data_IF_640514773026
#
_entry.id   IF_640514773026
#
_cell.length_a   1.000
_cell.length_b   1.000
_cell.length_c   1.000
_cell.angle_alpha   90.00
_cell.angle_beta   90.00
_cell.angle_gamma   90.00
#
_symmetry.space_group_name_H-M   'P 1'
#
loop_
_entity.id
_entity.type
_entity.pdbx_description
1 polymer ?
#
# COMPACT_ATOMS: atom_id res chain seq x y z
N UNK A 1 35.84 -20.16 9.33
CA UNK A 1 34.08 -20.68 8.92
C UNK A 1 33.77 -21.25 9.92
N UNK A 2 32.15 -20.50 10.75
CA UNK A 2 31.49 -21.15 11.42
C UNK A 2 30.50 -21.65 10.46
N UNK A 3 30.21 -23.25 11.30
CA UNK A 3 29.04 -23.95 10.56
C UNK A 3 28.00 -24.74 11.46
N UNK A 4 26.84 -24.15 11.35
CA UNK A 4 25.73 -24.50 12.42
C UNK A 4 24.96 -25.31 11.48
N UNK A 5 24.87 -25.76 10.12
CA UNK A 5 24.40 -26.44 9.16
C UNK A 5 23.56 -28.05 10.19
N UNK A 6 22.22 -27.77 10.10
CA UNK A 6 21.46 -29.59 10.30
C UNK A 6 21.13 -29.17 12.38
N UNK A 7 21.97 -28.21 12.96
CA UNK A 7 21.63 -28.25 14.22
C UNK A 7 20.17 -27.81 14.22
N UNK A 8 20.37 -28.10 15.44
CA UNK A 8 18.16 -27.92 15.91
C UNK A 8 18.62 -27.25 17.85
N UNK A 9 17.81 -26.21 17.40
CA UNK A 9 18.27 -25.38 18.69
C UNK A 9 17.09 -25.17 19.68
N UNK A 10 17.12 -26.01 20.76
CA UNK A 10 15.60 -26.06 21.53
C UNK A 10 15.58 -25.09 22.57
N UNK A 11 16.73 -24.24 22.80
CA UNK A 11 16.72 -22.60 23.99
C UNK A 11 16.14 -21.76 23.08
N UNK A 12 16.45 -20.59 24.16
CA UNK A 12 16.88 -19.19 23.73
C UNK A 12 17.97 -19.08 23.30
N UNK A 13 18.03 -18.44 22.35
CA UNK A 13 19.61 -18.69 21.17
C UNK A 13 20.12 -17.36 21.15
N UNK A 14 21.44 -16.66 21.33
CA UNK A 14 21.66 -15.54 20.81
C UNK A 14 22.94 -15.06 20.58
N UNK A 15 22.51 -14.82 18.99
CA UNK A 15 24.29 -14.69 18.46
C UNK A 15 24.41 -13.10 18.19
N UNK A 16 25.71 -12.95 18.80
CA UNK A 16 26.02 -11.60 19.18
C UNK A 16 27.92 -11.52 18.81
N UNK A 17 28.38 -10.40 18.00
CA UNK A 17 29.47 -10.33 17.47
C UNK A 17 29.66 -10.28 16.00
N UNK A 18 30.94 -10.54 15.86
CA UNK A 18 31.53 -10.21 14.14
C UNK A 18 31.67 -11.99 14.14
N UNK A 19 31.48 -12.59 12.85
CA UNK A 19 31.64 -13.90 12.44
C UNK A 19 33.24 -13.35 11.39
N UNK A 20 34.64 -13.57 11.99
CA UNK A 20 35.30 -12.99 10.82
C UNK A 20 35.44 -13.97 9.51
N UNK A 21 34.81 -14.62 9.09
CA UNK A 21 34.49 -15.92 8.15
C UNK A 21 33.02 -15.72 8.03
N UNK A 22 32.96 -16.47 6.79
CA UNK A 22 31.80 -17.07 6.62
C UNK A 22 30.48 -17.56 8.02
N UNK A 23 29.24 -17.48 8.51
CA UNK A 23 29.02 -18.35 9.26
C UNK A 23 27.48 -18.79 8.13
N UNK A 24 27.01 -20.03 8.26
CA UNK A 24 26.13 -21.23 7.53
C UNK A 24 25.08 -22.07 8.50
N UNK A 25 23.99 -21.34 8.17
CA UNK A 25 23.01 -22.05 9.21
C UNK A 25 21.91 -22.97 7.74
N UNK A 26 22.03 -23.38 7.36
CA UNK A 26 21.58 -24.22 6.73
C UNK A 26 20.64 -25.64 6.68
N UNK A 27 20.01 -25.70 6.69
CA UNK A 27 18.73 -26.57 7.34
C UNK A 27 18.77 -26.51 9.18
N UNK A 28 19.01 -25.55 9.49
CA UNK A 28 18.91 -25.11 11.21
C UNK A 28 17.21 -24.95 11.33
N UNK A 29 16.95 -25.52 12.73
CA UNK A 29 16.00 -25.38 13.15
C UNK A 29 15.91 -24.98 14.45
N UNK A 30 15.48 -23.66 14.41
CA UNK A 30 15.26 -22.78 16.23
C UNK A 30 14.13 -23.08 16.67
N UNK A 31 13.27 -23.52 17.88
CA UNK A 31 12.38 -24.06 17.95
C UNK A 31 11.98 -23.27 19.17
N UNK A 32 12.80 -21.94 19.20
CA UNK A 32 12.55 -20.72 20.57
C UNK A 32 12.80 -19.63 19.74
N UNK A 33 13.18 -18.46 20.81
CA UNK A 33 13.27 -17.40 20.20
C UNK A 33 14.42 -17.05 19.90
N UNK A 34 14.96 -16.07 18.90
CA UNK A 34 16.54 -16.41 18.49
C UNK A 34 16.72 -14.68 18.15
N UNK A 35 17.67 -14.42 18.89
CA UNK A 35 17.98 -12.58 18.62
C UNK A 35 19.99 -12.79 17.91
N UNK A 36 19.70 -11.93 16.80
CA UNK A 36 20.89 -12.24 15.99
C UNK A 36 21.53 -10.25 16.38
N UNK A 37 22.54 -9.87 16.75
CA UNK A 37 22.62 -8.24 16.95
C UNK A 37 24.31 -8.21 16.05
N UNK A 38 24.47 -7.20 15.68
CA UNK A 38 25.97 -6.72 15.56
C UNK A 38 26.39 -6.98 13.41
N UNK A 39 27.47 -6.67 13.34
CA UNK A 39 27.98 -7.09 12.23
C UNK A 39 27.86 -8.82 11.76
N UNK A 40 27.28 -8.96 10.56
CA UNK A 40 26.58 -10.80 10.58
C UNK A 40 27.47 -10.70 8.91
N UNK A 41 28.05 -11.77 8.35
CA UNK A 41 28.21 -12.42 7.19
C UNK A 41 27.59 -14.00 7.27
N UNK A 42 26.15 -14.22 7.15
CA UNK A 42 25.32 -15.27 7.59
C UNK A 42 24.48 -16.03 6.13
N UNK A 43 24.50 -16.79 5.90
CA UNK A 43 23.78 -17.63 4.56
C UNK A 43 22.50 -18.38 5.31
N UNK A 44 21.39 -17.79 5.20
CA UNK A 44 20.44 -18.63 5.37
C UNK A 44 19.25 -19.71 4.38
N UNK A 45 19.81 -20.75 4.79
CA UNK A 45 18.97 -21.94 3.24
C UNK A 45 18.15 -22.75 4.04
N UNK A 46 16.92 -23.09 4.23
CA UNK A 46 15.85 -23.53 4.68
C UNK A 46 15.34 -24.71 3.54
N UNK A 47 16.50 -25.95 2.91
CA UNK A 47 16.14 -26.68 2.12
C UNK A 47 14.19 -26.56 2.05
N UNK A 48 13.63 -26.68 0.63
CA UNK A 48 12.67 -26.84 -0.10
C UNK A 48 11.49 -28.01 0.62
N UNK A 49 11.53 -28.46 1.74
CA UNK A 49 10.34 -29.34 2.30
C UNK A 49 9.59 -28.33 3.79
N UNK A 50 8.69 -28.19 3.13
CA UNK A 50 7.79 -27.63 4.12
C UNK A 50 7.53 -28.11 5.73
N UNK A 51 8.05 -29.15 5.80
CA UNK A 51 8.78 -29.26 6.95
C UNK A 51 9.39 -28.61 8.06
N UNK A 52 10.38 -28.32 7.65
CA UNK A 52 11.80 -27.58 8.13
C UNK A 52 11.22 -25.93 8.22
N UNK A 53 10.23 -25.15 8.93
CA UNK A 53 10.22 -23.56 9.24
C UNK A 53 11.99 -23.67 9.82
N UNK A 54 12.75 -22.40 9.29
CA UNK A 54 13.96 -21.97 10.12
C UNK A 54 13.44 -21.18 11.32
N UNK A 55 12.20 -20.61 11.72
CA UNK A 55 11.54 -19.67 12.63
C UNK A 55 10.45 -20.47 12.90
N UNK A 56 10.44 -20.70 14.13
CA UNK A 56 8.80 -21.70 14.54
C UNK A 56 8.25 -20.40 15.41
N UNK A 57 8.79 -19.31 16.13
CA UNK A 57 8.21 -18.23 17.33
C UNK A 57 9.34 -16.77 16.01
N UNK A 58 9.23 -15.63 17.36
CA UNK A 58 8.95 -14.57 17.26
C UNK A 58 10.96 -14.33 16.88
N UNK A 59 11.61 -13.90 16.01
CA UNK A 59 13.10 -13.53 15.63
C UNK A 59 13.49 -12.48 15.63
N UNK A 60 14.33 -12.01 16.42
CA UNK A 60 14.36 -10.72 16.76
C UNK A 60 15.58 -9.92 16.43
N UNK A 61 15.83 -9.66 14.74
CA UNK A 61 17.09 -9.62 14.29
C UNK A 61 16.86 -7.91 13.70
N UNK A 62 17.89 -7.40 15.38
CA UNK A 62 17.58 -5.91 14.98
C UNK A 62 18.93 -5.16 15.29
N UNK A 63 19.17 -4.13 14.71
CA UNK A 63 20.36 -3.37 14.58
C UNK A 63 21.40 -4.10 14.19
N UNK A 64 21.03 -5.34 13.16
CA UNK A 64 21.89 -5.88 12.52
C UNK A 64 22.02 -5.17 10.89
N UNK A 65 23.64 -5.39 10.71
CA UNK A 65 24.06 -4.77 9.66
C UNK A 65 25.20 -6.18 9.27
N UNK A 66 24.55 -6.23 7.61
CA UNK A 66 25.19 -6.89 6.80
C UNK A 66 27.02 -6.24 6.33
N UNK A 67 27.46 -7.18 6.73
CA UNK A 67 28.86 -6.52 6.21
C UNK A 67 28.40 -6.67 4.77
N UNK A 68 28.72 -7.58 4.37
CA UNK A 68 28.31 -8.58 2.38
C UNK A 68 27.33 -9.13 2.73
N UNK A 69 26.14 -7.81 2.52
CA UNK A 69 24.93 -7.91 2.01
C UNK A 69 24.41 -9.03 0.91
N UNK A 70 25.16 -9.06 -0.20
CA UNK A 70 25.39 -9.69 -1.56
C UNK A 70 25.83 -10.86 -1.24
N UNK A 71 26.05 -11.22 -0.08
CA UNK A 71 26.51 -13.21 -0.22
C UNK A 71 25.49 -13.17 1.18
N UNK A 72 24.26 -12.99 1.63
CA UNK A 72 23.49 -13.30 2.77
C UNK A 72 21.95 -13.39 2.03
N UNK A 73 21.65 -14.84 2.04
CA UNK A 73 20.47 -14.75 1.53
C UNK A 73 19.52 -15.94 1.95
N UNK A 74 18.23 -15.21 1.78
CA UNK A 74 17.05 -16.40 2.58
C UNK A 74 16.36 -16.76 1.61
N UNK A 75 16.22 -18.33 1.55
CA UNK A 75 15.67 -19.01 0.48
C UNK A 75 14.40 -19.63 1.29
N UNK A 76 12.93 -19.15 0.71
CA UNK A 76 12.16 -20.49 1.58
C UNK A 76 11.48 -19.74 3.06
N UNK A 77 12.23 -19.06 3.34
CA UNK A 77 12.30 -18.44 4.80
C UNK A 77 10.71 -18.30 5.24
N UNK A 78 10.48 -18.26 6.20
CA UNK A 78 8.96 -17.15 6.78
C UNK A 78 9.28 -16.48 7.75
N UNK A 79 9.00 -14.89 6.97
CA UNK A 79 9.41 -13.86 7.28
C UNK A 79 8.47 -12.96 8.71
N UNK A 80 7.69 -13.52 8.67
CA UNK A 80 6.29 -13.14 8.96
C UNK A 80 6.44 -12.95 10.58
N UNK A 81 7.84 -13.95 11.21
CA UNK A 81 7.98 -14.18 13.06
C UNK A 81 9.18 -12.72 12.95
N UNK A 82 9.65 -12.23 12.13
CA UNK A 82 11.11 -11.30 12.19
C UNK A 82 10.56 -9.80 12.41
N UNK A 83 11.37 -9.33 13.76
CA UNK A 83 11.34 -7.80 14.23
C UNK A 83 12.69 -7.41 13.99
N UNK A 84 13.12 -6.40 12.61
CA UNK A 84 13.63 -5.98 11.65
C UNK A 84 14.49 -4.58 11.73
N UNK A 85 13.13 -4.06 12.76
CA UNK A 85 13.82 -3.08 13.50
C UNK A 85 15.45 -2.22 13.41
N UNK A 86 15.84 -1.29 13.11
CA UNK A 86 17.33 -0.92 12.60
C UNK A 86 18.48 -1.84 11.84
N UNK A 87 17.63 -3.04 11.13
CA UNK A 87 18.36 -3.73 10.38
C UNK A 87 18.49 -3.15 8.93
N UNK A 88 19.35 -3.44 8.41
CA UNK A 88 20.12 -2.63 6.71
C UNK A 88 19.23 -4.14 5.85
N UNK A 89 18.87 -4.32 5.29
CA UNK A 89 18.69 -5.59 4.30
C UNK A 89 18.87 -5.47 2.66
N UNK A 90 19.24 -3.92 2.21
CA UNK A 90 19.39 -3.71 0.79
C UNK A 90 20.81 -4.80 0.42
N UNK A 91 21.02 -4.90 -0.77
CA UNK A 91 21.58 -5.80 -1.74
C UNK A 91 21.41 -7.37 -0.84
N UNK A 92 20.53 -7.51 -0.07
CA UNK A 92 20.40 -9.19 0.68
C UNK A 92 19.45 -9.85 -0.08
N UNK A 93 19.73 -11.22 -0.50
CA UNK A 93 19.00 -11.97 -1.35
C UNK A 93 17.51 -12.35 -0.82
N UNK A 94 16.77 -12.10 -1.12
CA UNK A 94 15.29 -12.60 -0.76
C UNK A 94 14.59 -13.39 -1.66
N UNK A 95 14.38 -14.86 -1.63
CA UNK A 95 13.80 -15.73 -2.53
C UNK A 95 13.24 -16.45 -1.93
N UNK A 96 11.38 -16.66 -2.19
CA UNK A 96 10.55 -17.75 -2.28
C UNK A 96 10.11 -17.10 -0.51
N UNK A 97 10.38 -16.02 0.00
CA UNK A 97 10.20 -15.44 1.62
C UNK A 97 8.54 -15.00 1.99
N UNK A 98 8.24 -15.75 2.99
CA UNK A 98 6.79 -15.06 3.10
C UNK A 98 6.78 -13.94 4.48
N UNK A 99 5.91 -12.79 4.09
CA UNK A 99 5.58 -11.69 4.16
C UNK A 99 4.49 -11.15 4.62
N UNK A 100 3.21 -12.52 4.59
CA UNK A 100 1.98 -12.09 4.89
C UNK A 100 1.67 -11.75 6.58
N UNK A 101 1.34 -10.40 6.72
CA UNK A 101 0.65 -10.27 8.24
C UNK A 101 -0.78 -10.23 8.91
N UNK A 102 -1.48 -11.53 9.29
CA UNK A 102 -3.58 -11.36 8.89
C UNK A 102 -3.71 -10.23 9.89
N UNK A 103 -3.30 -9.49 10.98
CA UNK A 103 -3.46 -8.21 11.30
C UNK A 103 -3.81 -6.53 10.77
N UNK A 104 -2.69 -7.05 9.31
CA UNK A 104 -2.55 -5.74 7.97
C UNK A 104 -3.72 -6.52 7.14
N UNK A 105 -3.75 -7.62 7.22
CA UNK A 105 -4.49 -7.82 5.67
C UNK A 105 -3.83 -7.63 4.32
N UNK A 106 -2.34 -7.74 5.14
CA UNK A 106 -1.12 -7.63 3.36
C UNK A 106 0.28 -7.99 3.65
N UNK A 107 0.86 -8.13 3.08
CA UNK A 107 2.61 -8.38 3.22
C UNK A 107 3.11 -7.33 4.12
N UNK A 108 3.85 -6.99 5.33
CA UNK A 108 4.00 -6.64 6.03
C UNK A 108 5.36 -6.57 7.10
N UNK A 109 5.82 -5.88 7.78
CA UNK A 109 6.33 -5.87 9.19
C UNK A 109 5.79 -6.47 10.13
N UNK A 110 6.48 -7.77 10.95
CA UNK A 110 6.00 -7.59 11.79
C UNK A 110 6.29 -7.21 13.09
N UNK A 111 7.16 -5.74 13.03
CA UNK A 111 7.55 -4.79 13.98
C UNK A 111 6.08 -3.76 14.02
N UNK A 112 5.66 -3.34 13.00
CA UNK A 112 3.76 -3.01 12.89
C UNK A 112 3.55 -3.58 13.93
N UNK A 113 3.24 -4.95 13.41
CA UNK A 113 2.30 -5.50 14.19
C UNK A 113 2.12 -5.87 15.95
N UNK A 114 3.42 -5.92 15.96
CA UNK A 114 4.30 -5.93 17.56
C UNK A 114 4.14 -4.49 17.72
N UNK A 115 4.49 -3.42 17.11
CA UNK A 115 4.04 -1.96 17.67
C UNK A 115 2.14 -1.67 18.11
N UNK A 116 2.13 -1.99 17.34
CA UNK A 116 0.11 -2.20 17.64
C UNK A 116 -0.13 -2.95 19.10
N UNK A 117 0.39 -3.67 19.66
CA UNK A 117 0.08 -4.09 20.93
C UNK A 117 0.69 -3.28 22.14
N UNK A 118 1.81 -2.15 21.78
CA UNK A 118 2.33 -1.32 22.98
C UNK A 118 1.76 -0.14 23.15
N UNK A 119 2.29 0.36 24.48
CA UNK A 119 1.53 1.45 24.78
C UNK A 119 1.48 2.93 23.46
N UNK A 120 1.18 3.94 23.42
CA UNK A 120 1.12 4.51 22.51
C UNK A 120 2.97 5.90 22.57
N UNK A 121 3.29 5.58 23.29
CA UNK A 121 4.18 6.53 23.69
C UNK A 121 6.11 5.93 22.77
N UNK A 122 5.81 4.29 23.32
CA UNK A 122 6.75 3.29 22.81
C UNK A 122 6.33 3.14 21.09
N UNK A 123 5.00 3.49 20.56
CA UNK A 123 4.58 3.46 19.57
C UNK A 123 5.22 4.51 18.58
N UNK A 124 5.10 5.54 19.05
CA UNK A 124 5.42 7.38 18.66
C UNK A 124 7.00 7.70 18.22
N UNK A 125 7.87 6.26 19.00
CA UNK A 125 9.59 6.37 19.47
C UNK A 125 9.71 5.37 17.99
N UNK A 126 8.92 4.02 17.93
CA UNK A 126 9.80 3.22 17.21
C UNK A 126 9.04 3.17 15.68
N UNK A 127 7.95 3.92 15.20
CA UNK A 127 7.09 5.05 14.01
C UNK A 127 8.46 5.07 12.73
N UNK A 128 9.26 6.07 13.56
CA UNK A 128 10.52 6.11 12.31
C UNK A 128 10.87 5.12 11.66
N UNK A 129 11.41 4.23 12.56
CA UNK A 129 12.38 3.14 13.09
C UNK A 129 11.63 1.86 11.73
N UNK A 130 10.53 1.80 12.19
CA UNK A 130 9.45 1.00 11.07
C UNK A 130 9.44 1.30 9.70
N UNK A 131 9.02 3.10 9.42
CA UNK A 131 9.15 3.50 8.30
C UNK A 131 10.52 2.60 7.87
N UNK A 132 12.15 3.11 8.00
CA UNK A 132 12.52 2.90 7.39
C UNK A 132 13.23 1.14 7.32
N UNK A 133 12.80 1.02 8.17
CA UNK A 133 12.15 -1.04 7.78
C UNK A 133 11.80 -1.17 6.35
N UNK A 134 10.45 -0.61 6.48
CA UNK A 134 9.37 -0.94 5.24
C UNK A 134 10.37 -0.03 4.08
N UNK A 135 10.85 0.95 4.17
CA UNK A 135 12.33 1.62 2.68
C UNK A 135 12.93 0.41 2.60
N UNK A 136 13.94 -0.62 3.79
CA UNK A 136 14.99 -1.13 3.64
C UNK A 136 14.40 -2.42 2.89
N UNK A 137 13.09 -3.16 3.48
CA UNK A 137 12.56 -4.37 3.01
C UNK A 137 11.88 -4.13 0.85
N UNK A 138 11.17 -3.19 1.02
CA UNK A 138 11.01 -2.77 -0.31
C UNK A 138 12.18 -2.24 -1.59
N UNK A 139 13.47 -1.97 -1.16
CA UNK A 139 14.41 -1.90 -1.76
C UNK A 139 15.02 -3.46 -2.29
N UNK A 140 15.29 -3.90 -0.71
CA UNK A 140 15.61 -5.44 -0.95
C UNK A 140 14.91 -6.15 -2.35
N UNK A 141 13.96 -6.21 -1.84
CA UNK A 141 12.42 -7.20 -3.03
C UNK A 141 12.96 -6.41 -4.33
N UNK A 142 12.75 -5.28 -4.59
CA UNK A 142 13.24 -4.27 -6.06
C UNK A 142 14.33 -4.81 -6.85
N UNK A 143 15.30 -4.63 -5.68
CA UNK A 143 16.56 -5.50 -6.44
C UNK A 143 16.84 -7.14 -6.72
N UNK A 144 15.73 -7.33 -6.20
CA UNK A 144 15.27 -9.02 -6.49
C UNK A 144 14.20 -9.45 -7.12
N UNK A 145 14.02 -8.19 -7.97
CA UNK A 145 12.83 -7.88 -9.23
C UNK A 145 11.45 -8.87 -8.67
N UNK A 146 11.18 -8.81 -7.02
CA UNK A 146 9.98 -8.90 -6.49
C UNK A 146 9.12 -7.90 -6.79
N UNK A 147 8.54 -7.23 -8.08
CA UNK A 147 7.86 -6.20 -7.54
C UNK A 147 6.70 -5.99 -7.06
N UNK A 148 6.19 -7.05 -7.27
CA UNK A 148 5.29 -7.46 -6.06
C UNK A 148 4.88 -7.28 -4.98
N UNK A 149 5.29 -8.15 -3.35
CA UNK A 149 5.63 -7.74 -2.39
C UNK A 149 6.28 -6.28 -2.41
N UNK A 150 7.47 -6.34 -3.02
CA UNK A 150 7.76 -4.25 -3.04
C UNK A 150 6.54 -3.29 -3.30
N UNK A 151 5.56 -3.65 -3.68
CA UNK A 151 4.76 -2.59 -3.82
C UNK A 151 3.58 -2.83 -2.29
N UNK A 152 3.67 -4.01 -2.01
CA UNK A 152 2.80 -4.15 -0.78
C UNK A 152 3.88 -3.03 0.52
N UNK A 153 4.77 -3.27 0.32
CA UNK A 153 6.13 -2.87 1.38
C UNK A 153 5.99 -1.07 1.42
N UNK A 154 6.03 -0.86 -0.05
CA UNK A 154 5.60 0.74 -0.50
C UNK A 154 3.93 1.06 -0.09
N UNK A 155 3.32 0.83 0.49
CA UNK A 155 2.05 0.68 1.01
C UNK A 155 2.37 1.11 2.59
N UNK A 156 3.14 0.21 2.97
CA UNK A 156 3.09 0.18 4.25
C UNK A 156 4.31 1.65 4.43
N UNK A 157 5.27 1.57 3.75
CA UNK A 157 6.10 3.02 3.52
C UNK A 157 5.50 3.74 4.32
N UNK A 158 4.47 4.50 3.01
CA UNK A 158 3.73 5.70 3.08
C UNK A 158 2.40 5.29 4.56
N UNK A 159 1.76 4.25 4.31
CA UNK A 159 0.91 4.50 5.55
C UNK A 159 1.86 4.74 7.06
N UNK A 160 3.12 4.05 7.18
CA UNK A 160 3.50 4.54 8.55
C UNK A 160 4.24 6.65 8.34
N UNK A 161 4.39 6.59 7.23
CA UNK A 161 4.80 8.12 7.17
C UNK A 161 3.50 8.79 7.39
N UNK A 162 2.56 8.58 6.88
CA UNK A 162 1.11 9.02 7.18
C UNK A 162 0.65 9.32 8.86
N UNK A 163 0.63 7.81 9.61
CA UNK A 163 0.45 7.79 11.19
C UNK A 163 1.77 9.01 11.67
N UNK A 164 2.30 9.38 10.87
CA UNK A 164 3.48 10.16 11.87
C UNK A 164 2.65 11.91 11.82
N UNK A 165 2.16 11.85 11.03
CA UNK A 165 1.61 13.01 10.34
C UNK A 165 0.06 13.65 12.09
N UNK A 166 -0.05 14.87 11.99
CA UNK A 166 -0.88 15.38 13.00
C UNK A 166 -2.27 14.85 12.39
N UNK A 167 -3.34 14.86 13.15
CA UNK A 167 -5.40 13.95 13.00
C UNK A 167 -5.22 14.57 11.47
N UNK A 168 -5.32 16.05 11.76
CA UNK A 168 -5.89 16.63 10.34
C UNK A 168 -5.30 16.69 9.04
N UNK A 169 -3.73 16.50 9.41
CA UNK A 169 -2.92 16.06 7.75
C UNK A 169 -2.92 14.57 7.84
N UNK A 170 -3.13 13.99 8.49
CA UNK A 170 -3.19 12.40 8.11
C UNK A 170 -4.10 12.10 7.44
N UNK A 171 -5.45 12.84 7.44
CA UNK A 171 -6.87 12.49 6.97
C UNK A 171 -7.04 13.38 5.75
N UNK A 172 -6.79 14.85 5.78
CA UNK A 172 -7.77 15.72 4.89
C UNK A 172 -6.78 16.40 4.01
N UNK A 173 -5.52 17.18 4.63
CA UNK A 173 -4.74 17.49 4.33
C UNK A 173 -3.40 17.50 3.53
N UNK A 174 -3.18 15.83 3.46
CA UNK A 174 -2.12 15.32 2.77
C UNK A 174 -1.79 15.09 1.06
N UNK A 175 -1.32 15.00 0.68
CA UNK A 175 -0.97 14.30 -0.55
C UNK A 175 -1.23 12.55 -0.38
N UNK A 176 -0.89 11.90 0.63
CA UNK A 176 -1.28 11.02 0.95
C UNK A 176 -2.42 10.29 0.84
N UNK A 177 -2.82 10.82 2.20
CA UNK A 177 -4.25 10.45 2.16
C UNK A 177 -5.08 10.81 0.97
N UNK A 178 -5.09 11.91 0.47
CA UNK A 178 -5.54 12.18 -1.22
C UNK A 178 -5.43 11.17 -1.96
N UNK A 179 -4.55 10.35 -2.63
CA UNK A 179 -4.10 9.55 -2.80
C UNK A 179 -4.46 8.24 -2.43
N UNK A 180 -4.41 7.73 -1.22
CA UNK A 180 -5.08 6.72 -0.48
C UNK A 180 -6.74 6.30 -0.94
N UNK A 181 -7.14 8.14 -1.00
CA UNK A 181 -9.01 7.84 -1.04
C UNK A 181 -9.14 7.92 -2.21
N UNK A 182 -8.22 8.30 -3.43
CA UNK A 182 -8.44 8.08 -4.77
C UNK A 182 -8.51 6.72 -5.59
N UNK A 183 -7.44 5.92 -4.89
CA UNK A 183 -7.22 4.89 -5.44
C UNK A 183 -6.56 3.59 -4.95
N UNK A 184 -6.40 3.96 -3.16
CA UNK A 184 -5.35 3.43 -2.46
C UNK A 184 -4.13 3.12 -2.88
N UNK A 185 -3.57 4.28 -3.08
CA UNK A 185 -2.16 4.29 -3.67
C UNK A 185 -1.92 3.32 -5.07
N UNK A 186 -2.71 3.90 -5.61
CA UNK A 186 -2.53 3.26 -7.13
C UNK A 186 -2.81 1.43 -7.27
N UNK A 187 -3.64 1.06 -6.50
CA UNK A 187 -3.48 -0.58 -5.80
C UNK A 187 -5.24 -1.16 -6.00
N UNK A 188 -6.12 -0.29 -6.13
CA UNK A 188 -7.63 -1.22 -5.88
C UNK A 188 -7.93 -0.27 -7.13
N UNK A 189 -8.60 -0.89 -8.06
CA UNK A 189 -9.18 -0.40 -9.55
C UNK A 189 -10.89 -0.40 -9.17
N UNK A 190 -11.17 -0.99 -7.77
CA UNK A 190 -12.20 -0.81 -7.44
C UNK A 190 -12.73 0.39 -6.94
N UNK A 191 -11.54 0.84 -6.13
CA UNK A 191 -11.96 2.08 -5.30
C UNK A 191 -11.49 2.98 -6.17
N UNK A 192 -10.74 3.36 -7.31
CA UNK A 192 -11.13 4.52 -8.12
C UNK A 192 -11.37 4.45 -8.91
N UNK A 193 -12.38 3.27 -9.45
CA UNK A 193 -13.83 2.99 -9.79
C UNK A 193 -15.13 3.94 -9.33
N UNK A 194 -14.79 3.47 -8.04
CA UNK A 194 -15.81 4.32 -7.11
C UNK A 194 -15.80 5.37 -6.81
N UNK A 195 -14.75 6.40 -6.71
CA UNK A 195 -14.40 7.44 -7.06
C UNK A 195 -14.71 8.17 -8.03
N UNK A 196 -14.12 7.70 -9.47
CA UNK A 196 -14.49 8.24 -10.55
C UNK A 196 -16.24 8.28 -10.97
N UNK A 197 -16.96 7.14 -10.30
CA UNK A 197 -18.51 7.33 -10.17
C UNK A 197 -18.98 8.51 -9.23
N UNK A 198 -18.47 8.90 -8.39
CA UNK A 198 -18.45 9.87 -7.15
C UNK A 198 -18.23 11.11 -7.72
N UNK A 199 -17.45 11.01 -8.53
CA UNK A 199 -17.11 13.14 -9.20
C UNK A 199 -18.04 13.08 -10.53
N UNK A 200 -18.14 12.04 -10.76
CA UNK A 200 -19.47 11.55 -11.92
C UNK A 200 -20.96 12.04 -11.16
N UNK A 201 -21.54 11.68 -10.45
CA UNK A 201 -22.50 12.01 -9.29
C UNK A 201 -22.37 13.49 -8.84
N UNK A 202 -21.27 13.93 -8.50
CA UNK A 202 -20.81 14.92 -7.82
C UNK A 202 -21.30 15.98 -9.02
N UNK A 203 -20.54 16.38 -10.19
CA UNK A 203 -20.51 16.79 -11.13
C UNK A 203 -21.71 17.51 -11.99
N UNK A 204 -22.64 15.83 -11.70
CA UNK A 204 -24.08 15.98 -12.81
C UNK A 204 -25.17 16.45 -11.24
N UNK A 205 -24.83 16.44 -10.08
CA UNK A 205 -25.69 17.17 -9.28
C UNK A 205 -25.49 18.55 -8.93
N UNK A 206 -24.47 18.91 -9.05
CA UNK A 206 -23.96 20.39 -9.21
C UNK A 206 -24.75 21.11 -10.80
N UNK A 207 -24.46 20.53 -11.81
CA UNK A 207 -24.85 21.02 -13.42
C UNK A 207 -26.07 21.13 -13.25
N UNK A 208 -26.76 19.45 -12.45
CA UNK A 208 -28.52 20.09 -12.42
C UNK A 208 -29.03 21.07 -11.63
N UNK A 209 -28.40 21.04 -10.20
CA UNK A 209 -29.31 22.04 -9.91
C UNK A 209 -28.77 23.96 -9.77
N UNK A 210 -27.75 24.34 -10.19
CA UNK A 210 -27.23 25.30 -11.15
C UNK A 210 -28.21 25.50 -11.89
N UNK A 211 -28.41 24.57 -13.14
CA UNK A 211 -29.43 24.80 -13.99
C UNK A 211 -30.82 25.03 -13.62
N UNK A 212 -31.42 24.33 -12.88
CA UNK A 212 -32.18 24.50 -12.36
C UNK A 212 -32.82 26.03 -11.69
N UNK A 213 -31.99 25.95 -10.95
CA UNK A 213 -31.29 27.10 -10.34
C UNK A 213 -31.71 28.61 -10.97
N UNK A 214 -31.60 28.33 -12.48
CA UNK A 214 -31.33 29.76 -13.38
C UNK A 214 -31.93 29.73 -14.16
N UNK A 215 -33.05 28.74 -14.61
CA UNK A 215 -34.40 28.51 -15.15
C UNK A 215 -35.40 28.83 -14.78
N UNK A 216 -35.50 28.99 -13.54
CA UNK A 216 -36.97 28.97 -12.84
C UNK A 216 -38.15 27.95 -13.09
N UNK A 217 -37.71 26.45 -13.52
CA UNK A 217 -38.49 25.84 -14.12
C UNK A 217 -38.48 25.02 -12.28
N UNK A 218 -40.46 24.90 -12.36
CA UNK A 218 -40.47 24.27 -10.82
C UNK A 218 -39.99 22.46 -10.72
N UNK A 219 -40.36 22.57 -9.66
CA UNK A 219 -39.28 20.82 -9.25
C UNK A 219 -40.51 20.20 -9.96
N UNK A 220 -40.01 18.47 -10.64
CA UNK A 220 -40.46 17.89 -11.17
C UNK A 220 -41.53 16.91 -10.13
N UNK A 221 -42.92 16.92 -10.53
CA UNK A 221 -44.08 15.96 -9.99
C UNK A 221 -43.84 14.93 -10.43
N UNK A 222 -43.51 13.92 -9.14
CA UNK A 222 -43.16 12.53 -9.53
C UNK A 222 -43.94 11.67 -9.44
N UNK A 223 -45.11 12.50 -10.27
CA UNK A 223 -46.79 11.33 -9.34
C UNK A 223 -46.94 10.00 -10.73
N UNK A 224 -46.35 9.82 -11.92
CA UNK A 224 -46.66 8.97 -13.34
C UNK A 224 -45.46 8.30 -14.06
N UNK A 225 -45.58 7.13 -14.39
CA UNK A 225 -44.87 6.46 -15.26
C UNK A 225 -43.99 7.37 -16.40
N UNK A 226 -44.83 8.16 -17.28
CA UNK A 226 -44.96 9.23 -18.20
C UNK A 226 -44.11 9.88 -17.68
N UNK A 227 -44.36 10.54 -16.57
CA UNK A 227 -43.32 11.57 -15.88
C UNK A 227 -41.55 11.06 -15.88
N UNK A 228 -41.76 9.82 -15.62
CA UNK A 228 -40.16 8.81 -15.44
C UNK A 228 -39.30 9.31 -17.20
N UNK A 229 -40.27 8.87 -17.91
CA UNK A 229 -39.62 9.24 -19.84
C UNK A 229 -39.50 11.06 -19.81
N UNK A 230 -40.42 11.30 -18.96
CA UNK A 230 -40.18 13.13 -19.27
C UNK A 230 -38.92 13.60 -18.65
N UNK A 231 -38.89 12.97 -16.55
CA UNK A 231 -37.72 12.85 -16.17
C UNK A 231 -36.40 12.56 -16.56
N UNK A 232 -36.60 11.47 -17.55
CA UNK A 232 -35.09 11.00 -17.81
C UNK A 232 -34.44 11.65 -19.53
N UNK A 233 -35.62 12.35 -20.13
CA UNK A 233 -35.40 13.32 -20.90
C UNK A 233 -34.34 14.33 -21.16
N UNK A 234 -35.51 15.16 -19.54
CA UNK A 234 -34.69 16.26 -19.14
C UNK A 234 -33.64 16.12 -18.33
N UNK A 235 -33.20 14.85 -17.57
CA UNK A 235 -31.93 14.82 -16.97
C UNK A 235 -30.61 14.30 -17.41
N UNK A 236 -31.39 13.51 -18.36
CA UNK A 236 -30.25 12.60 -19.55
C UNK A 236 -29.19 13.60 -19.70
N UNK A 237 -28.85 14.73 -20.35
CA UNK A 237 -28.41 15.84 -21.22
C UNK A 237 -27.23 16.14 -19.93
N UNK A 238 -27.89 16.62 -19.05
CA UNK A 238 -26.44 16.86 -17.93
C UNK A 238 -26.07 15.73 -17.54
N UNK A 239 -26.12 14.52 -17.40
CA UNK A 239 -25.42 13.03 -17.41
C UNK A 239 -24.58 12.75 -18.52
N UNK A 240 -24.81 13.20 -19.28
CA UNK A 240 -23.86 12.81 -20.89
C UNK A 240 -23.45 14.05 -20.97
N UNK A 241 -23.29 15.23 -20.60
CA UNK A 241 -22.19 16.36 -20.54
C UNK A 241 -21.67 16.39 -19.26
N UNK A 242 -21.58 15.67 -18.06
CA UNK A 242 -20.95 15.08 -16.99
C UNK A 242 -20.08 14.31 -17.55
N UNK A 243 -20.14 13.05 -18.31
CA UNK A 243 -19.57 12.19 -18.30
C UNK A 243 -18.60 12.93 -19.65
N UNK A 244 -18.94 13.36 -20.49
CA UNK A 244 -18.27 13.84 -21.44
C UNK A 244 -16.72 15.15 -20.24
N UNK A 245 -17.35 16.05 -19.57
CA UNK A 245 -16.63 16.36 -19.23
C UNK A 245 -15.40 15.77 -18.54
N UNK A 246 -15.76 14.78 -17.86
CA UNK A 246 -14.43 14.14 -16.80
C UNK A 246 -14.06 12.74 -17.85
N UNK A 247 -14.39 12.95 -19.51
CA UNK A 247 -13.65 11.93 -19.88
C UNK A 247 -12.83 12.70 -21.29
N UNK A 248 -12.97 14.20 -20.91
CA UNK A 248 -12.19 15.30 -22.14
C UNK A 248 -12.52 15.17 -23.42
N UNK A 249 -13.96 14.02 -23.81
CA UNK A 249 -14.57 14.27 -24.89
C UNK A 249 -15.20 16.07 -25.44
N UNK A 250 -15.37 16.03 -26.81
CA UNK A 250 -15.40 17.43 -27.42
C UNK A 250 -16.81 17.93 -26.76
N UNK A 251 -17.17 19.11 -26.66
CA UNK A 251 -18.58 19.34 -25.71
C UNK A 251 -19.02 20.36 -26.88
N UNK A 252 -20.33 19.99 -27.21
CA UNK A 252 -21.07 20.97 -27.89
C UNK A 252 -21.69 22.08 -27.29
N UNK A 253 -22.12 23.39 -27.88
CA UNK A 253 -22.77 24.29 -27.14
C UNK A 253 -24.12 24.41 -26.50
N UNK A 254 -23.85 23.19 -25.53
CA UNK A 254 -25.19 22.97 -25.23
C UNK A 254 -25.82 23.79 -23.97
N UNK A 255 -24.99 24.36 -23.22
CA UNK A 255 -25.58 25.11 -21.88
C UNK A 255 -24.88 26.38 -22.34
N UNK A 256 -25.54 27.39 -22.23
CA UNK A 256 -25.64 29.06 -22.30
C UNK A 256 -25.11 28.83 -20.70
N UNK A 257 -23.43 28.54 -20.31
CA UNK A 257 -22.82 28.68 -19.44
C UNK A 257 -22.64 30.03 -18.09
N UNK A 258 -23.03 30.08 -17.60
CA UNK A 258 -22.71 30.87 -16.45
C UNK A 258 -21.45 30.67 -15.81
N UNK A 259 -20.95 31.68 -14.91
CA UNK A 259 -19.49 31.93 -15.00
C UNK A 259 -19.31 30.70 -14.06
N UNK A 260 -19.94 30.67 -13.21
CA UNK A 260 -19.85 28.97 -11.70
C UNK A 260 -20.00 27.85 -12.53
N UNK A 261 -20.76 27.42 -13.49
CA UNK A 261 -20.79 26.42 -14.65
C UNK A 261 -19.23 26.32 -15.06
N UNK A 262 -18.78 27.17 -15.69
CA UNK A 262 -17.66 27.03 -16.61
C UNK A 262 -16.57 26.93 -15.54
N UNK A 263 -16.72 27.53 -14.31
CA UNK A 263 -15.39 27.35 -12.94
C UNK A 263 -15.41 25.46 -12.86
N UNK A 264 -16.76 24.76 -13.07
CA UNK A 264 -17.10 23.83 -12.46
C UNK A 264 -16.71 22.95 -13.30
N UNK A 265 -16.57 23.15 -14.49
CA UNK A 265 -16.60 22.08 -15.83
C UNK A 265 -15.29 22.14 -15.64
N UNK A 266 -14.07 23.07 -15.69
CA UNK A 266 -13.12 23.58 -15.66
C UNK A 266 -12.41 22.65 -14.82
N UNK A 267 -12.48 22.56 -13.59
CA UNK A 267 -12.11 21.63 -12.45
C UNK A 267 -12.15 20.39 -12.48
N UNK A 268 -13.65 19.51 -12.94
CA UNK A 268 -13.98 18.17 -13.32
C UNK A 268 -13.01 17.71 -14.63
N UNK A 269 -12.70 18.56 -15.56
CA UNK A 269 -11.64 18.54 -17.03
C UNK A 269 -10.36 18.08 -16.28
N UNK A 270 -9.81 18.80 -15.31
CA UNK A 270 -8.80 18.04 -14.82
C UNK A 270 -8.54 16.94 -13.85
N UNK A 271 -9.74 16.99 -13.03
CA UNK A 271 -9.63 15.70 -12.10
C UNK A 271 -10.33 14.33 -12.47
N UNK A 272 -11.17 14.81 -13.89
CA UNK A 272 -11.45 13.34 -14.42
C UNK A 272 -10.47 12.61 -15.31
N UNK A 273 -9.71 12.66 -16.26
CA UNK A 273 -8.28 12.32 -16.70
C UNK A 273 -7.26 12.08 -15.28
N UNK A 274 -7.14 12.42 -14.72
CA UNK A 274 -6.50 12.31 -13.32
C UNK A 274 -7.06 11.20 -12.43
N UNK A 275 -8.35 11.15 -12.53
CA UNK A 275 -9.50 9.56 -12.05
C UNK A 275 -8.77 8.35 -12.87
N UNK A 276 -9.18 8.77 -13.98
CA UNK A 276 -9.02 7.74 -15.33
C UNK A 276 -7.29 7.00 -15.43
N UNK A 277 -6.50 8.14 -15.31
CA UNK A 277 -5.23 7.31 -15.02
C UNK A 277 -4.47 6.79 -13.86
N UNK A 278 -5.62 7.00 -12.91
CA UNK A 278 -5.26 6.63 -11.63
C UNK A 278 -6.08 4.89 -11.49
N UNK A 279 -7.34 4.82 -12.50
CA UNK A 279 -7.65 3.14 -12.53
C UNK A 279 -6.93 2.18 -13.54
N UNK A 280 -6.40 3.09 -14.70
CA UNK A 280 -5.65 2.67 -15.60
C UNK A 280 -4.28 2.18 -14.99
N UNK A 281 -3.97 2.86 -13.62
CA UNK A 281 -2.26 2.49 -13.24
C UNK A 281 -2.55 1.56 -12.18
N UNK A 282 -4.57 0.77 -11.32
CA UNK A 282 -4.82 0.56 -10.52
C UNK A 282 -4.74 -1.06 -11.54
N UNK A 283 -4.98 -0.87 -12.43
CA UNK A 283 -5.89 -2.22 -13.37
C UNK A 283 -4.27 -2.76 -13.91
N UNK A 284 -3.26 -1.88 -14.64
CA UNK A 284 -1.90 -2.72 -14.74
C UNK A 284 -1.45 -3.15 -13.24
N UNK A 285 -1.50 -2.31 -12.03
CA UNK A 285 -1.06 -2.87 -10.89
C UNK A 285 -1.62 -4.36 -10.60
N UNK A 286 -2.83 -4.34 -10.61
CA UNK A 286 -3.42 -5.39 -10.08
C UNK A 286 -3.28 -6.43 -11.28
N UNK A 287 -3.08 -6.48 -12.64
CA UNK A 287 -2.56 -7.60 -13.65
C UNK A 287 -1.10 -7.75 -13.49
N UNK A 288 -0.24 -6.74 -12.96
CA UNK A 288 0.94 -7.19 -12.56
C UNK A 288 1.16 -8.03 -11.49
N UNK A 289 0.67 -8.09 -10.52
CA UNK A 289 0.50 -9.02 -9.25
C UNK A 289 0.00 -10.33 -9.09
N UNK A 290 -0.99 -10.52 -10.72
CA UNK A 290 -1.40 -11.72 -10.87
C UNK A 290 -0.92 -12.50 -11.73
#
# INVERSE_FOLDING_TARGET
>A
MANFSQSDFHGRTSFGGSFDDKASFNSCIFRDSITFRGGLDITFNTGSTEERRLFNKKVEMQDVNFLRPDRVKFVGTDMSWLLLVGTDLKGVHLYDTKWFQQKLKRNGLYDEVFALKQSDNYRNYIIPQIESGYRNVRVALEENKDYSFASDFYIGEIEIRRKRKHIIKKHFLSIEAFYNALSLYGTSPIQAARMFLWFFLLHFLISFFLYQASSNHPMFDFYSFESLKTVFNEVSPYGINSLKILTLQRFGNFIENGLLQSLIDTIFRIIGPIQIALLVMALRNKIKRN
#
